data_IF_582526967805
#
_entry.id   IF_582526967805
#
_cell.length_a   1.000
_cell.length_b   1.000
_cell.length_c   1.000
_cell.angle_alpha   90.00
_cell.angle_beta   90.00
_cell.angle_gamma   90.00
#
_symmetry.space_group_name_H-M   'P 1'
#
loop_
_entity.id
_entity.type
_entity.pdbx_description
1 polymer ?
#
# COMPACT_ATOMS: atom_id res chain seq x y z
N UNK A 1 1.58 -3.39 23.84
CA UNK A 1 1.64 -4.46 23.67
C UNK A 1 3.73 -4.76 24.25
N UNK A 2 3.85 -6.18 25.18
CA UNK A 2 5.10 -6.53 25.63
C UNK A 2 5.24 -7.74 25.40
N UNK A 3 5.67 -8.86 25.38
CA UNK A 3 6.16 -10.37 25.34
C UNK A 3 5.20 -10.94 26.40
N UNK A 4 5.58 -10.25 27.45
CA UNK A 4 4.92 -10.88 28.52
C UNK A 4 3.84 -10.71 28.82
N UNK A 5 2.75 -9.63 28.25
CA UNK A 5 1.04 -9.55 28.02
C UNK A 5 0.87 -10.12 26.72
N UNK A 6 1.42 -10.19 25.71
CA UNK A 6 1.14 -11.03 24.26
C UNK A 6 0.20 -12.31 24.54
N UNK A 7 -0.96 -12.55 24.22
CA UNK A 7 -2.13 -13.83 24.08
C UNK A 7 -1.63 -14.96 23.21
N UNK A 8 -0.86 -14.09 22.25
CA UNK A 8 -0.42 -15.45 21.11
C UNK A 8 1.40 -15.90 21.74
N UNK A 9 1.92 -17.19 21.85
CA UNK A 9 3.13 -17.03 22.30
C UNK A 9 4.18 -16.77 20.91
N UNK A 10 3.69 -16.70 19.69
CA UNK A 10 4.10 -16.68 18.78
C UNK A 10 4.84 -15.07 18.90
N UNK A 11 3.95 -14.07 19.41
CA UNK A 11 4.35 -12.34 19.41
C UNK A 11 5.50 -12.44 20.74
N UNK A 12 5.31 -13.28 22.17
CA UNK A 12 5.92 -13.02 23.23
C UNK A 12 6.64 -14.19 23.33
N UNK A 13 6.78 -15.29 24.01
CA UNK A 13 7.51 -16.50 24.28
C UNK A 13 8.43 -16.48 23.22
N UNK A 14 8.40 -16.93 21.71
CA UNK A 14 8.91 -17.08 20.94
C UNK A 14 8.93 -15.97 19.87
N UNK A 15 8.92 -14.72 19.98
CA UNK A 15 8.61 -13.69 19.25
C UNK A 15 10.11 -13.40 18.87
N UNK A 16 10.96 -13.77 19.65
CA UNK A 16 12.88 -13.56 18.89
C UNK A 16 13.30 -14.81 17.94
N UNK A 17 12.32 -15.59 17.94
CA UNK A 17 12.42 -16.63 16.99
C UNK A 17 12.06 -16.41 15.90
N UNK A 18 11.08 -15.90 15.66
CA UNK A 18 10.43 -15.81 14.56
C UNK A 18 10.02 -14.18 14.10
N UNK A 19 10.90 -13.22 14.63
CA UNK A 19 11.28 -12.11 14.29
C UNK A 19 11.12 -11.57 12.77
N UNK A 20 12.09 -12.59 12.33
CA UNK A 20 12.54 -12.25 10.56
C UNK A 20 10.93 -12.63 9.54
N UNK A 21 9.98 -13.22 10.56
CA UNK A 21 8.73 -13.18 9.34
C UNK A 21 7.62 -11.45 9.92
N UNK A 22 8.04 -11.22 10.61
CA UNK A 22 7.21 -9.88 10.54
C UNK A 22 7.11 -8.95 9.29
N UNK A 23 8.39 -9.13 8.88
CA UNK A 23 8.08 -7.71 7.59
C UNK A 23 7.11 -8.20 6.14
N UNK A 24 6.78 -10.28 6.99
CA UNK A 24 6.26 -10.80 5.57
C UNK A 24 4.50 -11.09 6.26
N UNK A 25 4.47 -11.15 7.24
CA UNK A 25 2.97 -11.86 7.97
C UNK A 25 2.47 -11.20 9.28
N UNK A 26 2.64 -9.73 9.40
CA UNK A 26 2.01 -8.96 9.90
C UNK A 26 1.09 -7.71 9.32
N UNK A 27 0.73 -7.43 9.98
CA UNK A 27 -0.54 -6.12 9.56
C UNK A 27 0.20 -5.30 8.57
N UNK A 28 1.35 -4.78 9.37
CA UNK A 28 2.46 -3.66 8.46
C UNK A 28 2.47 -4.49 7.02
N UNK A 29 2.90 -5.13 7.44
CA UNK A 29 3.17 -6.55 5.93
C UNK A 29 2.28 -6.40 4.95
N UNK A 30 1.30 -6.89 5.66
CA UNK A 30 0.07 -6.81 4.46
C UNK A 30 -0.53 -5.75 4.04
N UNK A 31 -0.22 -4.59 4.97
CA UNK A 31 -0.39 -2.76 4.76
C UNK A 31 0.48 -2.95 3.44
N UNK A 32 1.65 -3.32 3.94
CA UNK A 32 2.66 -2.69 2.60
C UNK A 32 2.56 -3.08 1.45
N UNK A 33 2.21 -4.88 1.51
CA UNK A 33 2.02 -5.24 0.53
C UNK A 33 0.77 -4.87 -0.95
N UNK A 34 -0.36 -4.23 0.02
CA UNK A 34 -0.97 -3.87 -0.50
C UNK A 34 -1.14 -2.60 -1.01
N UNK A 35 -0.25 -1.89 -0.56
CA UNK A 35 0.09 -0.20 -1.21
C UNK A 35 1.02 -0.34 -2.38
N UNK A 36 1.83 -1.61 -2.37
CA UNK A 36 2.84 -2.43 -3.43
C UNK A 36 1.92 -2.64 -4.90
N UNK A 37 0.88 -3.49 -4.55
CA UNK A 37 0.25 -4.02 -5.55
C UNK A 37 -0.54 -2.99 -6.10
N UNK A 38 -1.60 -2.05 -5.47
CA UNK A 38 -1.56 -1.02 -5.86
C UNK A 38 -1.12 -0.17 -6.70
N UNK A 39 0.37 0.49 -6.09
CA UNK A 39 1.22 1.42 -7.29
C UNK A 39 1.65 0.14 -8.20
N UNK A 40 2.09 -0.88 -8.23
CA UNK A 40 2.23 -1.53 -9.41
C UNK A 40 0.84 -2.09 -10.24
N UNK A 41 -0.07 -2.21 -10.03
CA UNK A 41 -1.49 -1.89 -10.81
C UNK A 41 -1.70 -0.83 -11.79
N UNK A 42 -1.55 0.18 -11.27
CA UNK A 42 -1.21 1.97 -11.23
C UNK A 42 -0.68 1.66 -13.14
N UNK A 43 0.85 1.64 -12.61
CA UNK A 43 1.68 1.52 -13.94
C UNK A 43 1.47 0.39 -15.12
N UNK A 44 0.80 -0.40 -14.42
CA UNK A 44 0.33 -1.46 -15.73
C UNK A 44 -0.96 -0.68 -16.46
N UNK A 45 -1.56 -0.12 -16.07
CA UNK A 45 -2.67 0.51 -16.69
C UNK A 45 -2.08 1.90 -17.36
N UNK A 46 -1.20 2.20 -16.91
CA UNK A 46 -0.18 3.35 -17.58
C UNK A 46 0.49 2.98 -18.33
N UNK A 47 0.86 1.59 -18.48
CA UNK A 47 1.38 0.72 -19.93
C UNK A 47 0.72 0.55 -20.82
N UNK A 48 -0.17 0.16 -20.49
CA UNK A 48 -1.50 -0.48 -21.55
C UNK A 48 -1.90 0.50 -22.50
N UNK A 49 -1.10 0.26 -23.54
CA UNK A 49 -1.03 1.46 -24.44
C UNK A 49 -2.89 1.82 -25.36
N UNK A 50 -3.74 0.72 -25.04
CA UNK A 50 -5.38 0.64 -25.67
C UNK A 50 -5.84 1.58 -24.93
N UNK A 51 -5.34 2.11 -23.51
CA UNK A 51 -6.52 3.17 -22.23
C UNK A 51 -5.56 4.45 -22.27
N UNK A 52 -6.39 5.38 -23.20
CA UNK A 52 -5.87 6.82 -23.67
C UNK A 52 -6.43 7.38 -22.27
N UNK A 53 -6.77 6.91 -21.39
CA UNK A 53 -6.93 8.12 -20.21
C UNK A 53 -5.99 7.66 -18.57
N UNK A 54 -5.13 6.82 -19.45
CA UNK A 54 -3.96 6.94 -18.07
C UNK A 54 -2.40 6.78 -19.27
N UNK A 55 -1.87 7.80 -19.86
CA UNK A 55 -0.91 7.49 -20.51
C UNK A 55 0.53 6.89 -19.74
N UNK A 56 1.33 6.69 -20.87
CA UNK A 56 2.39 6.21 -20.14
C UNK A 56 3.11 6.77 -19.55
N UNK A 57 3.58 5.97 -18.42
CA UNK A 57 4.26 7.36 -17.40
C UNK A 57 6.26 7.69 -17.36
N UNK A 58 6.10 8.64 -17.50
CA UNK A 58 7.34 9.47 -17.12
C UNK A 58 7.92 8.43 -16.34
N UNK A 59 9.76 8.70 -16.15
CA UNK A 59 10.44 8.23 -16.04
C UNK A 59 10.22 8.49 -14.07
N UNK A 60 10.05 9.69 -14.22
CA UNK A 60 9.45 10.88 -12.63
C UNK A 60 8.53 9.68 -11.84
N UNK A 61 7.64 9.87 -12.67
CA UNK A 61 6.58 9.13 -12.34
C UNK A 61 6.51 7.76 -11.52
N UNK A 62 6.65 6.66 -12.53
CA UNK A 62 7.46 5.74 -11.84
C UNK A 62 8.59 5.53 -11.02
N UNK A 63 9.64 6.67 -10.67
CA UNK A 63 10.47 6.32 -9.51
C UNK A 63 9.92 7.04 -8.30
N UNK A 64 8.76 8.01 -8.45
CA UNK A 64 8.18 8.09 -7.38
C UNK A 64 7.44 6.86 -7.08
N UNK A 65 6.39 6.43 -7.57
CA UNK A 65 6.05 5.35 -7.23
C UNK A 65 6.49 4.41 -6.37
N UNK A 66 7.62 4.16 -7.08
CA UNK A 66 9.12 3.02 -6.02
C UNK A 66 9.42 3.43 -5.26
N UNK A 67 9.38 4.82 -4.66
CA UNK A 67 9.86 5.72 -4.04
C UNK A 67 8.99 5.37 -2.16
N UNK A 68 7.48 5.07 -3.10
CA UNK A 68 6.67 4.73 -1.95
C UNK A 68 6.44 3.32 -1.46
N UNK A 69 6.68 2.73 -2.08
CA UNK A 69 6.91 1.02 -2.43
C UNK A 69 8.41 0.69 -1.37
N UNK A 70 8.92 1.01 -1.96
CA UNK A 70 10.48 0.53 -1.33
C UNK A 70 10.74 1.40 0.30
N UNK A 71 10.29 2.86 0.19
CA UNK A 71 10.41 3.58 1.64
C UNK A 71 9.01 3.63 2.37
N UNK A 72 8.14 2.37 2.53
CA UNK A 72 6.82 2.30 2.75
C UNK A 72 7.82 1.88 4.60
N UNK A 73 6.76 2.57 5.46
CA UNK A 73 7.16 3.19 6.93
C UNK A 73 5.95 2.39 7.66
N UNK A 74 6.37 2.56 9.15
CA UNK A 74 5.50 2.06 9.92
C UNK A 74 4.77 3.59 10.25
N UNK A 75 5.29 4.54 10.14
CA UNK A 75 4.35 5.61 10.12
C UNK A 75 3.26 6.00 8.59
N UNK A 76 3.88 5.10 7.70
CA UNK A 76 2.59 5.03 6.50
C UNK A 76 1.66 3.95 7.19
N UNK A 77 1.73 2.72 7.43
CA UNK A 77 0.60 2.26 7.73
C UNK A 77 0.33 2.75 8.87
N UNK A 78 0.78 3.64 10.09
CA UNK A 78 -0.02 4.47 10.49
C UNK A 78 -1.47 4.96 10.21
N UNK A 79 -0.91 5.33 8.82
CA UNK A 79 -1.60 6.53 8.47
C UNK A 79 -3.17 5.88 7.65
N UNK A 80 -2.45 4.81 6.76
CA UNK A 80 -3.46 3.77 6.34
C UNK A 80 -4.20 3.20 7.73
N UNK A 81 -4.34 2.97 9.00
CA UNK A 81 -4.99 2.95 9.90
C UNK A 81 -5.84 3.89 10.26
N UNK A 82 -5.31 5.37 10.11
CA UNK A 82 -6.06 6.32 10.81
C UNK A 82 -7.21 6.74 9.67
N UNK A 83 -6.70 6.45 8.34
CA UNK A 83 -8.08 6.56 7.12
C UNK A 83 -8.81 5.37 7.24
N UNK A 84 -8.42 4.36 7.95
CA UNK A 84 -9.51 2.53 7.54
C UNK A 84 -10.02 3.37 8.96
N UNK A 85 -9.89 4.03 10.17
CA UNK A 85 -10.58 4.54 10.87
C UNK A 85 -12.02 4.97 10.46
N UNK A 86 -12.31 5.79 8.98
CA UNK A 86 -12.99 6.25 8.88
C UNK A 86 -13.90 5.94 7.78
N UNK A 87 -13.62 4.96 7.33
CA UNK A 87 -13.56 4.65 6.54
C UNK A 87 -14.66 3.36 6.34
N UNK A 88 -14.04 2.43 7.50
CA UNK A 88 -14.15 1.10 8.24
C UNK A 88 -13.77 0.04 6.94
N UNK A 89 -12.60 0.09 6.14
CA UNK A 89 -12.78 -0.41 5.17
C UNK A 89 -11.10 -0.64 4.89
N UNK A 90 -10.16 -1.88 5.19
CA UNK A 90 -8.50 -1.49 4.90
C UNK A 90 -8.37 -1.40 3.51
N UNK A 91 -8.71 -1.92 2.50
CA UNK A 91 -8.22 -1.62 0.75
C UNK A 91 -8.86 0.11 0.56
N UNK A 92 -10.08 -0.17 0.49
CA UNK A 92 -10.01 1.37 0.69
C UNK A 92 -9.27 2.71 1.44
N UNK A 93 -8.85 2.20 2.40
CA UNK A 93 -7.77 3.10 3.51
C UNK A 93 -6.82 3.33 2.16
N UNK A 94 -6.02 2.32 1.55
CA UNK A 94 -5.10 2.07 1.07
C UNK A 94 -5.21 3.04 -0.27
N UNK A 95 -6.43 3.05 -1.03
CA UNK A 95 -6.14 3.65 -2.38
C UNK A 95 -6.29 5.34 -1.93
N UNK A 96 -6.91 5.60 -0.51
CA UNK A 96 -6.97 7.46 -0.20
C UNK A 96 -5.77 7.43 0.21
N UNK A 97 -4.93 6.82 1.03
CA UNK A 97 -3.67 6.85 1.23
C UNK A 97 -2.83 7.50 0.13
N UNK A 98 -3.23 6.23 -0.91
CA UNK A 98 -2.50 6.22 -2.11
C UNK A 98 -2.40 7.92 -2.93
N UNK A 99 -3.53 8.31 -2.97
CA UNK A 99 -4.64 9.56 -4.03
C UNK A 99 -4.08 10.57 -3.00
N UNK A 100 -3.50 10.09 -1.70
CA UNK A 100 -2.73 11.26 -1.13
C UNK A 100 -1.53 11.41 -1.07
N UNK A 101 -0.84 10.44 -1.46
CA UNK A 101 1.34 10.25 -1.34
C UNK A 101 1.20 10.85 -2.99
N UNK A 102 0.09 10.67 -3.81
CA UNK A 102 0.33 10.67 -5.15
C UNK A 102 0.18 12.64 -5.82
N UNK A 103 -0.77 13.21 -4.86
CA UNK A 103 -1.25 14.18 -5.28
C UNK A 103 -0.33 15.79 -5.18
N UNK A 104 1.15 15.67 -4.90
CA UNK A 104 1.74 16.62 -4.90
C UNK A 104 2.56 15.85 -6.48
N UNK A 105 2.25 15.06 -7.17
CA UNK A 105 3.10 14.67 -8.62
C UNK A 105 2.09 15.01 -9.14
N UNK A 106 2.22 16.00 -10.67
CA UNK A 106 1.25 16.28 -11.33
C UNK A 106 0.76 15.07 -12.62
N UNK A 107 1.17 14.39 -12.65
CA UNK A 107 1.17 13.29 -13.68
C UNK A 107 0.41 12.01 -13.00
N UNK A 108 0.89 11.37 -12.11
CA UNK A 108 0.26 10.97 -11.09
C UNK A 108 -1.37 11.61 -10.05
N UNK A 109 -1.43 12.54 -10.14
CA UNK A 109 -2.78 13.03 -9.31
C UNK A 109 -3.53 13.54 -10.46
N UNK A 110 -3.31 13.47 -11.89
CA UNK A 110 -4.46 13.25 -13.02
C UNK A 110 -4.31 12.07 -13.27
N UNK A 111 -4.16 11.00 -12.87
CA UNK A 111 -4.37 9.21 -12.76
C UNK A 111 -4.87 8.83 -11.25
N UNK A 112 -5.06 9.81 -10.30
CA UNK A 112 -5.13 8.92 -8.54
C UNK A 112 -6.56 8.40 -9.07
N UNK A 113 -7.40 8.56 -9.79
CA UNK A 113 -9.22 7.95 -10.14
C UNK A 113 -9.00 6.47 -10.54
N UNK A 114 -7.46 6.13 -10.82
CA UNK A 114 -7.09 4.68 -11.74
C UNK A 114 -6.79 4.00 -10.50
N UNK A 115 -6.32 4.70 -9.60
CA UNK A 115 -5.95 3.76 -7.95
C UNK A 115 -7.35 2.59 -8.03
N UNK A 116 -7.03 1.40 -7.75
CA UNK A 116 -7.69 0.55 -7.50
C UNK A 116 -8.86 -0.02 -8.85
N UNK A 117 -8.97 0.80 -10.07
CA UNK A 117 -9.49 0.66 -11.07
C UNK A 117 -9.63 -0.70 -11.52
N UNK A 118 -11.44 -1.36 -12.01
CA UNK A 118 -12.09 -2.61 -12.18
C UNK A 118 -11.07 -3.55 -11.18
N UNK A 119 -10.67 -3.32 -9.67
CA UNK A 119 -10.34 -4.59 -9.23
C UNK A 119 -11.29 -4.63 -7.70
N UNK A 120 -11.53 -5.78 -7.25
CA UNK A 120 -11.98 -6.04 -6.21
C UNK A 120 -10.93 -6.06 -5.27
N UNK A 121 -11.16 -5.90 -3.98
CA UNK A 121 -11.09 -6.25 -2.76
C UNK A 121 -9.82 -7.41 -3.11
N UNK A 122 -10.02 -8.74 -3.24
CA UNK A 122 -9.70 -9.72 -3.34
C UNK A 122 -8.44 -9.38 -4.13
N UNK A 123 -8.89 -8.91 -5.37
CA UNK A 123 -7.43 -8.78 -6.34
C UNK A 123 -6.31 -8.31 -5.93
N UNK A 124 -6.38 -7.24 -4.37
CA UNK A 124 -5.15 -6.98 -3.82
C UNK A 124 -4.91 -7.56 -2.70
N UNK A 125 -5.56 -8.49 -1.87
CA UNK A 125 -5.28 -9.22 -0.88
C UNK A 125 -4.15 -10.50 -0.84
#
# INVERSE_FOLDING_TARGET
>A
MTALTALSPIDGRYGSKVSGLRPFFSEFALIRYRVFVEAQWLQALAACTDLADVPPFSASARDFLGRITDGFSVADAKAVKAIEGTTNHDVKAVEYFLKQKVSGHEELSAASEFIHFGCTSEDIN
#
